data_IF_504705569212
#
_entry.id   IF_504705569212
#
_cell.length_a   1.000
_cell.length_b   1.000
_cell.length_c   1.000
_cell.angle_alpha   90.00
_cell.angle_beta   90.00
_cell.angle_gamma   90.00
#
_symmetry.space_group_name_H-M   'P 1'
#
loop_
_entity.id
_entity.type
_entity.pdbx_description
1 polymer ?
#
# COMPACT_ATOMS: atom_id res chain seq x y z
N UNK A 1 -7.62 3.87 -8.00
CA UNK A 1 -6.21 4.77 -8.56
C UNK A 1 -6.75 6.19 -7.48
N UNK A 2 -6.16 6.93 -6.37
CA UNK A 2 -6.66 8.00 -5.52
C UNK A 2 -7.07 8.72 -5.96
N UNK A 3 -8.87 9.03 -5.79
CA UNK A 3 -9.95 9.96 -5.82
C UNK A 3 -9.51 11.22 -5.89
N UNK A 4 -8.66 12.23 -6.41
CA UNK A 4 -8.33 13.60 -5.61
C UNK A 4 -9.22 14.42 -4.77
N UNK A 5 -10.26 14.99 -5.46
CA UNK A 5 -11.46 15.66 -4.36
C UNK A 5 -11.32 14.61 -2.98
N UNK A 6 -11.75 13.60 -2.94
CA UNK A 6 -11.95 12.66 -2.12
C UNK A 6 -11.02 12.55 -1.42
N UNK A 7 -10.05 11.94 -1.94
CA UNK A 7 -8.43 12.39 -1.00
C UNK A 7 -8.11 13.37 -0.37
N UNK A 8 -8.52 14.51 -0.55
CA UNK A 8 -8.42 16.04 0.04
C UNK A 8 -9.79 16.04 1.54
N UNK A 9 -10.65 15.44 1.02
CA UNK A 9 -11.70 15.86 2.00
C UNK A 9 -11.64 14.91 3.32
N UNK A 10 -10.57 13.43 3.04
CA UNK A 10 -10.14 12.61 4.11
C UNK A 10 -9.07 12.99 4.58
N UNK A 11 -7.59 13.73 4.14
CA UNK A 11 -6.88 13.94 4.58
C UNK A 11 -7.61 14.96 5.69
N UNK A 12 -8.45 15.96 5.89
CA UNK A 12 -8.98 17.25 6.38
C UNK A 12 -9.58 16.48 6.98
N UNK A 13 -10.62 15.52 6.98
CA UNK A 13 -10.71 14.60 7.97
C UNK A 13 -10.01 13.95 9.07
N UNK A 14 -9.31 13.35 8.54
CA UNK A 14 -8.17 12.67 9.40
C UNK A 14 -7.55 13.58 9.63
N UNK A 15 -6.90 14.92 9.60
CA UNK A 15 -6.40 16.08 10.42
C UNK A 15 -7.11 16.43 11.67
N UNK A 16 -8.34 16.72 11.46
CA UNK A 16 -9.25 17.09 11.94
C UNK A 16 -9.96 16.14 13.52
N UNK A 17 -9.89 15.06 13.27
CA UNK A 17 -10.12 13.70 13.84
C UNK A 17 -9.15 13.91 15.03
N UNK A 18 -7.43 13.81 14.51
CA UNK A 18 -6.95 13.63 15.10
C UNK A 18 -6.13 15.53 16.05
N UNK A 19 -7.37 16.03 15.70
CA UNK A 19 -6.69 17.75 16.71
C UNK A 19 -5.69 18.18 16.66
N UNK A 20 -5.42 18.04 14.91
CA UNK A 20 -4.61 18.74 14.31
C UNK A 20 -5.28 20.23 13.60
N UNK A 21 -4.70 21.23 14.42
CA UNK A 21 -5.31 22.96 13.28
C UNK A 21 -3.70 23.45 12.93
N UNK A 22 -3.11 23.02 13.19
CA UNK A 22 -1.29 22.83 12.15
C UNK A 22 -0.40 21.81 12.36
N UNK A 23 0.49 21.65 11.28
CA UNK A 23 0.99 20.20 11.17
C UNK A 23 2.65 21.43 10.91
N UNK A 24 3.86 21.35 11.98
CA UNK A 24 5.04 22.11 12.15
C UNK A 24 4.78 23.55 11.98
N UNK A 25 4.16 23.61 12.14
CA UNK A 25 3.59 25.34 12.32
C UNK A 25 2.73 26.06 10.82
N UNK A 26 2.62 25.12 9.94
CA UNK A 26 1.64 25.06 8.70
C UNK A 26 -0.20 24.90 9.09
N UNK A 27 -0.48 25.94 8.90
CA UNK A 27 -2.45 25.78 8.98
C UNK A 27 -2.75 24.60 8.10
N UNK A 28 -3.81 23.41 8.44
CA UNK A 28 -4.54 22.79 7.92
C UNK A 28 -5.26 22.96 6.36
N UNK A 29 -5.46 24.11 6.36
CA UNK A 29 -6.02 24.91 5.16
C UNK A 29 -5.18 24.73 3.97
N UNK A 30 -3.70 25.65 4.77
CA UNK A 30 -2.45 25.73 4.16
C UNK A 30 -1.84 24.06 3.52
N UNK A 31 -2.27 23.30 4.23
CA UNK A 31 -1.91 21.73 3.83
C UNK A 31 -2.90 21.12 2.50
N UNK A 32 -4.77 21.71 2.81
CA UNK A 32 -5.32 21.02 2.02
C UNK A 32 -4.77 21.75 0.55
N UNK A 33 -4.41 23.09 0.53
CA UNK A 33 -4.32 23.97 -1.07
C UNK A 33 -2.82 23.20 -1.32
N UNK A 34 -1.82 23.00 -0.50
CA UNK A 34 -0.59 22.48 -1.00
C UNK A 34 -0.73 21.06 -1.67
N UNK A 35 -1.16 19.94 -0.69
CA UNK A 35 -1.86 19.07 -1.68
C UNK A 35 -2.72 19.00 -2.78
N UNK A 36 -3.41 20.01 -2.62
CA UNK A 36 -4.80 20.32 -3.92
C UNK A 36 -3.30 20.63 -4.99
N UNK A 37 -2.59 21.18 -4.93
CA UNK A 37 -1.52 21.93 -5.88
C UNK A 37 -0.60 20.54 -6.35
N UNK A 38 -0.52 19.60 -5.46
CA UNK A 38 0.60 18.13 -5.75
C UNK A 38 -0.65 17.11 -6.46
N UNK A 39 -1.96 17.38 -5.62
CA UNK A 39 -2.94 15.69 -7.08
C UNK A 39 -3.24 16.55 -8.13
N UNK A 40 -3.16 18.04 -8.06
CA UNK A 40 -4.32 18.57 -9.23
C UNK A 40 -3.39 19.27 -10.29
N UNK A 41 -1.99 19.53 -10.26
CA UNK A 41 -1.22 20.16 -10.73
C UNK A 41 -0.05 19.40 -11.64
N UNK A 42 -0.42 17.80 -11.03
CA UNK A 42 0.45 16.95 -11.64
C UNK A 42 0.30 17.07 -13.35
N UNK A 43 1.52 17.28 -13.56
CA UNK A 43 1.59 17.28 -15.24
C UNK A 43 3.31 16.56 -15.75
N UNK A 44 3.40 15.78 -16.45
CA UNK A 44 4.45 14.63 -17.37
C UNK A 44 4.21 15.15 -18.56
N UNK A 45 5.53 14.85 -18.90
CA UNK A 45 5.88 14.78 -20.69
C UNK A 45 5.96 13.30 -21.15
N UNK A 46 5.60 12.69 -21.92
CA UNK A 46 5.70 11.71 -22.40
C UNK A 46 5.60 11.29 -23.89
N UNK A 47 6.61 11.09 -24.73
CA UNK A 47 7.02 11.16 -26.63
C UNK A 47 6.36 12.48 -27.08
N UNK A 48 6.75 13.52 -26.33
CA UNK A 48 6.68 14.89 -26.66
C UNK A 48 5.12 15.22 -26.85
N UNK A 49 4.54 14.80 -25.78
CA UNK A 49 3.22 15.33 -25.83
C UNK A 49 3.54 15.30 -23.92
N UNK A 50 2.40 16.94 -23.48
CA UNK A 50 2.48 16.85 -22.66
C UNK A 50 1.01 16.19 -21.56
N UNK A 51 0.76 15.73 -20.90
CA UNK A 51 0.34 14.87 -20.18
C UNK A 51 -0.47 15.66 -18.40
N UNK A 52 -1.62 15.70 -18.38
CA UNK A 52 -2.21 15.77 -16.57
C UNK A 52 -2.47 15.08 -16.06
N UNK A 53 -2.17 14.15 -14.74
CA UNK A 53 -2.69 13.42 -14.03
C UNK A 53 -4.07 13.58 -13.74
N UNK A 54 -5.21 13.22 -14.15
CA UNK A 54 -6.75 13.33 -13.40
C UNK A 54 -6.74 12.49 -12.17
N UNK A 55 -6.83 11.40 -12.35
CA UNK A 55 -6.76 10.45 -10.65
C UNK A 55 -5.06 9.86 -10.68
N UNK A 56 -5.54 9.64 -9.41
CA UNK A 56 -4.06 9.24 -8.30
C UNK A 56 -2.99 10.69 -8.65
N UNK A 57 -2.00 10.56 -7.66
CA UNK A 57 -0.58 11.28 -7.55
C UNK A 57 0.80 10.77 -8.58
N UNK A 58 1.31 11.85 -8.33
CA UNK A 58 2.83 11.53 -9.24
C UNK A 58 3.68 10.00 -8.00
N UNK A 59 3.80 9.06 -8.86
CA UNK A 59 4.18 7.90 -8.33
C UNK A 59 6.03 8.12 -7.76
N UNK A 60 6.35 8.32 -6.72
CA UNK A 60 7.51 8.56 -6.27
C UNK A 60 7.20 9.57 -5.48
N UNK A 61 6.25 10.11 -5.05
CA UNK A 61 5.89 11.65 -4.23
C UNK A 61 5.87 11.18 -3.26
N UNK A 62 6.71 11.34 -2.23
CA UNK A 62 6.54 11.08 -0.64
C UNK A 62 5.10 11.44 0.08
N UNK A 63 4.74 12.83 -0.49
CA UNK A 63 3.11 12.95 -0.34
C UNK A 63 2.08 12.07 -0.44
N UNK A 64 2.20 11.27 -1.62
CA UNK A 64 1.02 10.94 -2.60
C UNK A 64 1.09 9.69 -2.03
N UNK A 65 2.75 8.74 -1.31
CA UNK A 65 2.47 7.52 -0.81
C UNK A 65 1.49 8.25 0.86
N UNK A 66 1.83 9.40 1.60
CA UNK A 66 1.32 9.31 3.04
C UNK A 66 -0.03 9.45 2.07
N UNK A 67 -0.78 10.03 1.38
CA UNK A 67 -2.26 10.18 1.04
C UNK A 67 -3.19 9.15 0.97
N UNK A 68 -1.84 8.42 0.15
CA UNK A 68 -2.33 6.66 -0.30
C UNK A 68 -2.93 6.01 1.25
N UNK A 69 -1.53 6.23 2.28
CA UNK A 69 -1.84 5.45 3.32
C UNK A 69 -3.33 6.04 4.29
N UNK A 70 -3.95 7.52 4.28
CA UNK A 70 -4.56 8.04 5.00
C UNK A 70 -6.23 7.33 4.06
N UNK A 71 -5.87 7.48 2.91
CA UNK A 71 -7.24 6.58 2.58
C UNK A 71 -7.81 5.36 2.56
N UNK A 72 -6.47 4.52 2.67
CA UNK A 72 -6.32 3.40 3.09
C UNK A 72 -6.72 3.35 4.41
N UNK A 73 -6.57 3.78 5.50
CA UNK A 73 -6.90 3.73 6.56
C UNK A 73 -7.96 3.89 7.20
N UNK A 74 -8.98 4.88 6.19
CA UNK A 74 -10.22 5.12 6.32
C UNK A 74 -11.42 3.91 6.25
N UNK A 75 -10.77 3.57 4.01
CA UNK A 75 -11.11 2.47 3.96
C UNK A 75 -11.59 1.24 4.80
N UNK A 76 -10.16 0.87 4.98
CA UNK A 76 -10.03 -0.50 5.94
C UNK A 76 -10.21 -0.32 7.70
N UNK A 77 -10.65 0.30 8.39
CA UNK A 77 -11.28 1.17 9.45
C UNK A 77 -11.85 0.11 9.89
N UNK A 78 -13.24 -0.74 9.43
CA UNK A 78 -13.87 -1.33 9.81
C UNK A 78 -13.24 -3.44 9.82
N UNK A 79 -13.03 -3.40 9.03
CA UNK A 79 -12.19 -4.71 8.85
C UNK A 79 -10.72 -4.79 9.72
N UNK A 80 -10.16 -3.74 9.91
CA UNK A 80 -9.43 -3.76 11.26
C UNK A 80 -10.07 -3.51 12.45
N UNK A 81 -10.81 -3.06 13.07
CA UNK A 81 -11.94 -3.04 13.74
C UNK A 81 -12.13 -4.73 14.21
N UNK A 82 -12.59 -5.27 13.44
CA UNK A 82 -13.12 -6.42 13.36
C UNK A 82 -12.16 -7.65 13.47
N UNK A 83 -11.46 -7.91 12.93
CA UNK A 83 -10.26 -8.35 12.79
C UNK A 83 -9.76 -8.05 14.09
N UNK A 84 -9.34 -7.04 14.60
CA UNK A 84 -8.60 -6.93 16.06
C UNK A 84 -9.85 -7.22 17.29
N UNK A 85 -11.30 -7.49 17.43
CA UNK A 85 -11.82 -7.92 17.89
C UNK A 85 -12.09 -9.77 18.02
N UNK A 86 -11.96 -10.50 16.81
CA UNK A 86 -12.06 -11.57 16.65
C UNK A 86 -10.71 -12.06 16.83
N UNK A 87 -9.64 -11.46 17.26
CA UNK A 87 -7.82 -12.11 17.50
C UNK A 87 -7.26 -12.25 16.32
N UNK A 88 -7.65 -11.74 15.07
CA UNK A 88 -7.46 -12.36 13.78
C UNK A 88 -6.37 -11.16 13.60
N UNK A 89 -5.10 -11.48 12.77
CA UNK A 89 -4.54 -11.03 12.37
C UNK A 89 -4.96 -10.43 10.73
N UNK A 90 -4.68 -8.88 10.51
CA UNK A 90 -4.76 -7.86 9.77
C UNK A 90 -3.55 -6.70 8.93
N UNK A 91 -3.14 -7.08 8.36
CA UNK A 91 -1.87 -6.37 8.05
C UNK A 91 -1.81 -5.78 6.67
N UNK A 92 -1.16 -4.13 6.15
CA UNK A 92 -1.09 -3.72 5.16
C UNK A 92 0.23 -3.00 5.08
N UNK A 93 0.90 -3.16 3.91
CA UNK A 93 2.28 -3.31 3.06
C UNK A 93 1.81 -2.00 1.82
N UNK A 94 1.65 -0.83 2.24
CA UNK A 94 1.48 0.07 0.79
C UNK A 94 0.17 -0.75 0.05
N UNK A 95 0.44 -1.58 -1.32
CA UNK A 95 -1.20 -1.92 -1.71
C UNK A 95 -1.56 -3.78 -1.65
N UNK A 96 -0.58 -4.70 -0.81
CA UNK A 96 -0.35 -5.91 -0.40
C UNK A 96 -1.44 -5.73 0.88
N UNK A 97 -2.05 -6.72 1.05
CA UNK A 97 -2.81 -6.99 2.30
C UNK A 97 -2.77 -8.23 2.71
N UNK A 98 -2.60 -9.03 3.65
CA UNK A 98 -2.30 -10.35 4.47
C UNK A 98 -3.50 -10.21 6.02
N UNK A 99 -4.21 -11.15 5.81
CA UNK A 99 -5.18 -11.49 6.67
C UNK A 99 -5.41 -12.86 6.96
N UNK A 100 -6.00 -13.11 8.57
CA UNK A 100 -5.74 -14.54 8.99
C UNK A 100 -7.35 -14.18 8.74
N UNK A 101 -8.28 -15.81 8.88
CA UNK A 101 -9.26 -16.07 8.91
C UNK A 101 -9.64 -17.45 10.09
N UNK A 102 -10.12 -17.14 10.79
CA UNK A 102 -10.30 -18.84 12.30
C UNK A 102 -11.86 -18.83 11.42
N UNK A 103 -12.89 -18.08 11.03
CA UNK A 103 -14.57 -18.74 10.69
C UNK A 103 -14.43 -19.26 9.09
N UNK A 104 -15.52 -19.53 8.57
CA UNK A 104 -15.80 -20.31 7.53
C UNK A 104 -15.33 -19.84 6.30
N UNK A 105 -14.87 -20.62 5.43
CA UNK A 105 -14.22 -20.21 4.12
C UNK A 105 -15.45 -19.29 3.40
N UNK A 106 -16.62 -19.88 3.80
CA UNK A 106 -17.98 -19.47 3.14
C UNK A 106 -18.14 -17.64 3.34
N UNK A 107 -18.00 -17.40 4.15
CA UNK A 107 -18.24 -16.09 5.14
C UNK A 107 -16.82 -15.46 4.95
N UNK A 108 -15.38 -15.90 4.78
CA UNK A 108 -14.75 -15.14 4.29
C UNK A 108 -14.44 -15.00 2.75
N UNK A 109 -15.10 -15.72 1.73
CA UNK A 109 -15.68 -15.08 0.48
C UNK A 109 -16.54 -14.29 -0.03
N UNK A 110 -17.18 -14.12 1.02
CA UNK A 110 -18.44 -13.12 1.35
C UNK A 110 -17.93 -11.89 2.00
N UNK A 111 -17.19 -11.82 2.64
CA UNK A 111 -16.63 -10.90 2.89
C UNK A 111 -15.93 -10.04 2.11
N UNK A 112 -14.70 -10.79 1.17
CA UNK A 112 -13.95 -10.39 0.49
C UNK A 112 -14.38 -9.72 -0.67
N UNK A 113 -15.49 -10.51 -1.19
CA UNK A 113 -16.96 -9.92 -2.21
C UNK A 113 -17.72 -8.58 -1.81
N UNK A 114 -18.13 -8.78 -0.79
CA UNK A 114 -18.65 -7.42 -0.18
C UNK A 114 -17.24 -5.97 -0.06
N UNK A 115 -16.02 -6.56 0.30
CA UNK A 115 -15.28 -5.30 0.41
C UNK A 115 -14.80 -4.35 -0.93
N UNK A 116 -14.71 -5.67 -2.05
CA UNK A 116 -14.95 -5.32 -3.33
C UNK A 116 -16.24 -4.43 -3.74
N UNK A 117 -17.01 -3.98 -3.08
CA UNK A 117 -18.17 -2.96 -3.41
C UNK A 117 -17.61 -1.62 -2.69
N UNK A 118 -17.24 -1.72 -1.67
CA UNK A 118 -17.07 -0.26 -0.58
C UNK A 118 -16.82 0.78 -1.62
N UNK A 119 -15.56 0.74 -2.23
CA UNK A 119 -15.16 1.83 -3.00
C UNK A 119 -15.10 1.63 -4.94
N UNK A 120 -15.50 2.20 -5.58
CA UNK A 120 -15.27 2.22 -7.16
C UNK A 120 -14.12 1.95 -7.47
N UNK A 121 -13.32 2.52 -6.87
CA UNK A 121 -11.59 2.55 -7.35
C UNK A 121 -10.64 1.72 -6.35
N UNK A 122 -11.47 1.21 -5.86
CA UNK A 122 -10.54 0.18 -5.24
C UNK A 122 -11.01 -1.17 -5.67
N UNK A 123 -10.22 -2.08 -5.93
CA UNK A 123 -10.51 -3.74 -6.26
C UNK A 123 -9.10 -4.45 -5.87
N UNK A 124 -9.66 -5.72 -5.09
CA UNK A 124 -9.19 -6.62 -4.08
C UNK A 124 -9.11 -7.79 -5.27
N UNK A 125 -7.58 -8.33 -5.21
CA UNK A 125 -7.22 -9.64 -5.99
C UNK A 125 -7.28 -10.46 -5.42
N UNK A 126 -7.45 -11.63 -5.11
CA UNK A 126 -7.39 -12.42 -3.40
C UNK A 126 -6.73 -13.64 -3.63
N UNK A 127 -6.19 -14.23 -2.94
CA UNK A 127 -6.03 -16.02 -2.68
C UNK A 127 -5.71 -16.36 -1.45
N UNK A 128 -6.89 -17.22 -1.43
CA UNK A 128 -7.13 -17.98 0.24
C UNK A 128 -6.55 -19.08 0.31
N UNK A 129 -5.78 -19.75 1.10
CA UNK A 129 -4.78 -21.06 1.34
C UNK A 129 -4.28 -20.98 2.56
N UNK A 130 -4.03 -21.97 3.01
CA UNK A 130 -2.67 -22.17 4.30
C UNK A 130 -1.95 -22.21 3.75
N UNK A 131 -1.56 -22.15 2.46
CA UNK A 131 0.05 -21.03 2.56
C UNK A 131 0.05 -20.82 1.08
N UNK A 132 0.50 -19.52 1.32
CA UNK A 132 0.36 -18.23 0.29
C UNK A 132 1.88 -17.06 0.81
N UNK A 133 2.21 -17.08 -0.74
CA UNK A 133 3.41 -15.91 -0.50
C UNK A 133 2.63 -14.63 -0.40
N UNK A 134 3.27 -14.23 0.58
CA UNK A 134 3.00 -12.84 0.68
C UNK A 134 4.45 -11.83 0.81
N UNK A 135 4.71 -10.61 -0.44
CA UNK A 135 6.04 -10.27 -0.56
C UNK A 135 6.99 -11.33 -0.96
N UNK A 136 7.96 -11.38 -0.14
CA UNK A 136 9.26 -12.08 -0.47
C UNK A 136 9.03 -12.74 1.06
N UNK A 137 7.87 -13.34 1.31
CA UNK A 137 7.90 -14.59 2.32
C UNK A 137 6.75 -15.25 1.91
N UNK A 138 7.15 -16.92 2.40
CA UNK A 138 5.91 -17.92 2.17
C UNK A 138 5.50 -18.12 3.70
N UNK A 139 4.51 -17.74 3.90
CA UNK A 139 3.70 -18.08 5.30
C UNK A 139 2.80 -19.34 4.47
N UNK A 140 3.00 -20.47 5.96
CA UNK A 140 2.43 -21.63 6.16
C UNK A 140 1.64 -21.69 7.09
N UNK A 141 0.53 -21.82 7.58
CA UNK A 141 -0.76 -21.86 8.58
C UNK A 141 -0.40 -23.39 9.07
N UNK A 142 -0.06 -24.09 9.95
CA UNK A 142 0.00 -25.09 10.50
C UNK A 142 -0.93 -25.16 11.37
N UNK A 143 -2.41 -25.69 11.40
CA UNK A 143 -3.23 -25.55 12.57
C UNK A 143 -2.99 -24.30 13.57
N UNK A 144 -3.06 -23.36 12.99
CA UNK A 144 -3.16 -22.36 13.87
C UNK A 144 -1.73 -21.36 14.01
N UNK A 145 -0.98 -22.58 14.17
CA UNK A 145 0.42 -21.57 14.27
C UNK A 145 1.24 -21.13 12.61
N UNK A 146 1.18 -20.08 13.14
CA UNK A 146 2.08 -19.42 11.52
C UNK A 146 3.74 -19.93 11.44
N UNK A 147 3.77 -20.52 10.51
CA UNK A 147 5.35 -20.55 9.73
C UNK A 147 5.97 -19.88 8.92
N UNK A 148 6.69 -19.60 8.71
CA UNK A 148 7.27 -18.15 7.60
C UNK A 148 8.55 -19.04 7.19
N UNK A 149 8.57 -18.63 5.40
CA UNK A 149 10.33 -18.96 4.58
C UNK A 149 10.35 -18.17 3.94
N UNK A 150 11.38 -18.20 3.26
CA UNK A 150 11.85 -17.09 2.19
C UNK A 150 11.16 -17.59 1.00
N UNK A 151 10.83 -16.71 0.07
CA UNK A 151 10.31 -16.88 -0.86
C UNK A 151 10.36 -16.28 -2.08
N UNK A 152 10.29 -17.25 -2.85
CA UNK A 152 11.49 -16.50 -4.25
C UNK A 152 10.01 -16.55 -5.59
N UNK A 153 9.63 -15.80 -6.20
CA UNK A 153 8.90 -15.61 -7.16
C UNK A 153 9.72 -16.25 -8.34
N UNK A 154 8.52 -17.26 -9.24
CA UNK A 154 9.01 -17.94 -9.96
C UNK A 154 9.84 -17.54 -10.92
N UNK A 155 9.38 -15.95 -11.40
CA UNK A 155 9.48 -14.98 -12.31
C UNK A 155 11.05 -14.90 -12.06
N UNK A 156 11.67 -14.86 -10.58
CA UNK A 156 13.21 -14.33 -10.05
C UNK A 156 14.18 -14.65 -11.02
N UNK A 157 13.93 -13.58 -11.58
CA UNK A 157 15.54 -13.79 -12.95
C UNK A 157 16.75 -13.57 -12.00
N UNK A 158 18.30 -13.91 -11.85
CA UNK A 158 19.46 -13.65 -10.96
C UNK A 158 19.67 -12.37 -11.48
N UNK A 159 18.87 -11.46 -12.42
CA UNK A 159 19.49 -10.39 -12.67
C UNK A 159 19.99 -9.74 -12.02
N UNK A 160 21.53 -9.07 -11.95
CA UNK A 160 22.15 -7.76 -11.15
C UNK A 160 22.20 -6.91 -12.28
N UNK A 161 21.83 -5.72 -11.56
CA UNK A 161 22.30 -4.71 -12.21
C UNK A 161 23.48 -4.08 -13.05
N UNK A 162 24.20 -4.10 -13.57
CA UNK A 162 25.75 -4.18 -14.66
C UNK A 162 26.50 -3.51 -13.77
N UNK A 163 27.44 -3.74 -12.84
CA UNK A 163 28.72 -2.88 -12.18
C UNK A 163 29.08 -1.86 -12.85
N UNK A 164 28.64 -2.11 -14.32
CA UNK A 164 29.08 -0.06 -15.54
C UNK A 164 28.23 0.47 -15.78
N UNK A 165 26.94 0.01 -15.14
CA UNK A 165 25.47 1.17 -14.61
C UNK A 165 25.96 2.56 -14.22
N UNK A 166 25.24 3.33 -14.63
CA UNK A 166 25.38 4.66 -13.90
C UNK A 166 24.39 4.85 -12.45
N UNK A 167 24.65 3.98 -12.06
CA UNK A 167 23.96 3.52 -10.36
C UNK A 167 25.17 4.49 -9.36
N UNK A 168 24.12 4.80 -8.26
CA UNK A 168 25.41 5.29 -7.20
C UNK A 168 26.12 3.61 -6.46
N UNK A 169 27.77 4.02 -6.46
CA UNK A 169 27.79 2.72 -5.61
C UNK A 169 27.35 1.62 -4.47
N UNK A 170 26.70 2.62 -4.14
CA UNK A 170 26.05 1.74 -2.63
C UNK A 170 25.06 1.13 -3.15
N UNK A 171 24.72 1.12 -4.01
CA UNK A 171 23.57 0.32 -4.97
C UNK A 171 24.04 -1.23 -4.95
N UNK A 172 25.17 -1.23 -5.70
CA UNK A 172 25.86 -2.21 -6.23
C UNK A 172 26.35 -3.09 -4.79
N UNK A 173 26.72 -2.47 -3.59
CA UNK A 173 26.98 -3.25 -2.30
C UNK A 173 25.61 -3.51 -2.19
N UNK A 174 24.42 -2.74 -2.00
CA UNK A 174 23.08 -3.38 -1.42
C UNK A 174 23.00 -4.75 -1.84
N UNK A 175 22.77 -4.99 -3.58
CA UNK A 175 22.59 -6.13 -3.95
C UNK A 175 23.46 -7.00 -3.49
N UNK A 176 24.65 -6.92 -3.29
CA UNK A 176 25.50 -8.52 -2.57
C UNK A 176 24.98 -8.34 -1.73
N UNK A 177 24.93 -7.83 -0.67
CA UNK A 177 24.38 -7.63 0.95
C UNK A 177 22.96 -8.26 0.91
N UNK A 178 22.06 -7.72 0.18
CA UNK A 178 20.79 -8.30 0.32
C UNK A 178 20.63 -9.49 -0.58
N UNK A 179 21.33 -10.17 -0.95
CA UNK A 179 21.44 -11.42 -1.43
C UNK A 179 21.69 -12.39 -0.76
N UNK A 180 23.36 -11.93 0.44
CA UNK A 180 23.49 -12.89 0.86
C UNK A 180 22.62 -12.98 2.42
N UNK A 181 22.22 -11.92 2.82
CA UNK A 181 21.17 -11.82 3.90
C UNK A 181 19.94 -12.26 4.12
N UNK A 182 19.31 -12.55 2.76
CA UNK A 182 18.17 -13.21 2.51
C UNK A 182 17.76 -15.04 2.44
N UNK A 183 19.30 -15.39 2.58
CA UNK A 183 19.28 -16.64 2.61
C UNK A 183 18.64 -17.31 4.13
#
# INVERSE_FOLDING_TARGET
>A
MLPQEETLDILMTFLHTHGYRKVKGISIDTIKKLASIILKDNVFTYGKKIYKQTTGGAMGSSLTLTLANIFMAKWQKNIVEEQTKTGEYYGRYIDDIFMTWNRSEEELIKLLDDLNTWHPNIKLDYKIGNSLPFLDVQLTNKNGILSTSVYHKPSAEPYVTPFISDHPRHVFSNIIKTSIERA
#
